data_IF_653894009618
#
_entry.id   IF_653894009618
#
_cell.length_a   1.000
_cell.length_b   1.000
_cell.length_c   1.000
_cell.angle_alpha   90.00
_cell.angle_beta   90.00
_cell.angle_gamma   90.00
#
_symmetry.space_group_name_H-M   'P 1'
#
loop_
_entity.id
_entity.type
_entity.pdbx_description
1 polymer ?
#
# COMPACT_ATOMS: atom_id res chain seq x y z
N UNK A 1 29.16 3.35 25.98
CA UNK A 1 27.32 2.85 25.73
C UNK A 1 27.75 2.68 23.96
N UNK A 2 26.91 1.78 23.50
CA UNK A 2 26.73 1.98 21.98
C UNK A 2 25.79 2.84 21.93
N UNK A 3 26.36 4.09 20.93
CA UNK A 3 25.23 4.46 20.12
C UNK A 3 24.97 4.49 18.94
N UNK A 4 23.20 4.35 19.31
CA UNK A 4 22.54 3.86 17.72
C UNK A 4 22.83 4.87 16.97
N UNK A 5 22.79 5.03 15.97
CA UNK A 5 23.03 5.64 14.28
C UNK A 5 21.33 6.52 14.19
N UNK A 6 20.62 5.45 14.13
CA UNK A 6 19.35 5.38 13.87
C UNK A 6 18.15 4.47 14.63
N UNK A 7 17.17 5.56 15.28
CA UNK A 7 15.98 4.57 15.40
C UNK A 7 14.76 4.02 14.53
N UNK A 8 14.31 2.97 14.33
CA UNK A 8 13.22 2.87 13.15
C UNK A 8 12.49 1.68 13.86
N UNK A 9 11.54 2.40 13.54
CA UNK A 9 9.85 2.57 13.68
C UNK A 9 9.23 0.97 12.97
N UNK A 10 8.92 0.37 13.13
CA UNK A 10 8.22 -1.38 12.53
C UNK A 10 6.75 -1.03 12.45
N UNK A 11 5.85 -0.47 11.38
CA UNK A 11 4.84 0.09 11.15
C UNK A 11 4.64 -1.68 10.69
N UNK A 12 3.68 -2.44 11.22
CA UNK A 12 2.69 -3.57 10.87
C UNK A 12 1.79 -3.85 11.22
N UNK A 13 0.75 -4.60 10.38
CA UNK A 13 -0.55 -4.76 10.64
C UNK A 13 -0.55 -6.05 11.61
N UNK A 14 -1.45 -5.30 13.20
CA UNK A 14 -1.94 -6.14 13.57
C UNK A 14 -2.85 -7.02 13.65
N UNK A 15 -4.33 -6.34 14.30
CA UNK A 15 -5.48 -7.09 13.55
C UNK A 15 -5.91 -8.13 14.64
N UNK A 16 -5.05 -8.21 16.08
CA UNK A 16 -5.21 -9.09 17.31
C UNK A 16 -4.53 -10.42 16.49
N UNK A 17 -3.95 -10.43 15.48
CA UNK A 17 -3.58 -11.75 15.02
C UNK A 17 -2.23 -12.03 15.20
N UNK A 18 -1.49 -12.97 16.02
CA UNK A 18 -0.32 -13.36 16.69
C UNK A 18 1.33 -13.89 15.57
N UNK A 19 0.51 -14.07 14.72
CA UNK A 19 1.35 -14.64 13.36
C UNK A 19 1.87 -13.37 12.92
N UNK A 20 1.31 -11.90 13.25
CA UNK A 20 1.94 -10.46 12.95
C UNK A 20 2.95 -10.40 14.08
N UNK A 21 3.35 -10.69 15.05
CA UNK A 21 3.88 -10.46 16.13
C UNK A 21 5.13 -11.45 15.34
N UNK A 22 4.92 -12.46 15.09
CA UNK A 22 5.91 -13.73 14.70
C UNK A 22 6.66 -13.07 13.62
N UNK A 23 5.37 -12.73 12.71
CA UNK A 23 6.38 -11.99 11.62
C UNK A 23 7.35 -10.75 11.43
N UNK A 24 7.39 -9.79 12.31
CA UNK A 24 7.95 -8.98 12.88
C UNK A 24 9.02 -8.88 13.85
N UNK A 25 9.10 -10.02 14.56
CA UNK A 25 10.30 -10.99 15.39
C UNK A 25 11.07 -11.38 14.36
N UNK A 26 10.48 -11.92 12.92
CA UNK A 26 11.44 -12.50 12.27
C UNK A 26 12.50 -11.36 11.36
N UNK A 27 11.84 -10.02 10.65
CA UNK A 27 12.12 -9.19 10.26
C UNK A 27 13.15 -8.40 11.36
N UNK A 28 12.84 -8.37 12.52
CA UNK A 28 13.61 -7.88 13.47
C UNK A 28 15.10 -8.26 13.55
N UNK A 29 15.00 -9.32 13.41
CA UNK A 29 16.16 -10.15 13.68
C UNK A 29 17.02 -10.48 12.87
N UNK A 30 16.36 -10.33 11.31
CA UNK A 30 17.11 -10.31 10.22
C UNK A 30 17.86 -8.69 9.79
N UNK A 31 16.88 -8.20 10.02
CA UNK A 31 17.50 -6.39 9.60
C UNK A 31 18.56 -6.13 11.15
N UNK A 32 18.54 -6.60 12.41
CA UNK A 32 19.19 -6.13 13.36
C UNK A 32 20.90 -6.77 13.01
N UNK A 33 20.53 -7.91 12.34
CA UNK A 33 22.08 -8.49 11.95
C UNK A 33 22.74 -7.57 10.28
N UNK A 34 21.77 -7.27 9.58
CA UNK A 34 22.04 -5.90 8.37
C UNK A 34 22.56 -5.11 8.98
N UNK A 35 21.97 -4.24 9.98
CA UNK A 35 21.91 -3.11 10.98
C UNK A 35 22.09 -3.27 11.90
N UNK A 36 23.30 -3.65 12.51
CA UNK A 36 23.73 -3.40 13.99
C UNK A 36 23.69 -2.08 14.56
N UNK A 37 23.86 -1.06 13.92
CA UNK A 37 24.10 0.25 14.65
C UNK A 37 22.09 0.81 14.95
N UNK A 38 21.20 -0.27 14.07
CA UNK A 38 20.17 0.59 14.17
C UNK A 38 19.42 0.17 15.63
N UNK A 39 18.55 0.83 16.23
CA UNK A 39 17.38 0.51 17.08
C UNK A 39 15.96 0.40 16.64
N UNK A 40 15.20 -1.13 16.41
CA UNK A 40 14.49 -1.19 16.02
C UNK A 40 13.17 -1.37 17.17
N UNK A 41 12.28 -0.19 17.18
CA UNK A 41 11.11 0.00 17.99
C UNK A 41 9.84 -1.19 17.48
N UNK A 42 9.04 -1.80 18.16
CA UNK A 42 8.17 -1.86 17.25
C UNK A 42 7.06 -1.91 18.50
N UNK A 43 5.76 -1.18 17.72
CA UNK A 43 4.73 -0.88 18.74
C UNK A 43 4.01 -2.53 18.88
N UNK A 44 4.35 -2.91 17.84
CA UNK A 44 3.45 -4.41 18.37
C UNK A 44 3.69 -5.32 19.42
N UNK A 45 5.03 -5.43 19.71
CA UNK A 45 5.50 -5.79 20.93
C UNK A 45 5.30 -5.08 21.54
N UNK A 46 5.47 -3.67 22.09
CA UNK A 46 5.14 -3.00 23.75
C UNK A 46 3.51 -2.64 23.45
N UNK A 47 2.49 -3.06 22.54
CA UNK A 47 1.63 -2.36 23.15
C UNK A 47 0.25 -3.57 22.82
N UNK A 48 0.41 -4.37 21.85
CA UNK A 48 -0.40 -5.60 21.52
C UNK A 48 -0.99 -6.17 22.91
N UNK A 49 -0.41 -6.32 23.70
CA UNK A 49 -1.20 -6.88 25.38
C UNK A 49 -2.80 -6.36 25.33
N UNK A 50 -2.70 -4.94 25.35
CA UNK A 50 -3.45 -4.11 25.82
C UNK A 50 -4.66 -3.62 24.39
N UNK A 51 -4.16 -4.67 23.24
CA UNK A 51 -5.59 -4.63 22.34
C UNK A 51 -7.05 -5.16 22.32
N UNK A 52 -7.44 -5.60 23.54
CA UNK A 52 -8.66 -5.58 24.04
C UNK A 52 -8.97 -4.71 24.92
N UNK A 53 -7.91 -3.82 25.63
CA UNK A 53 -8.14 -3.26 27.16
C UNK A 53 -8.13 -1.89 26.39
N UNK A 54 -8.09 -1.34 25.37
CA UNK A 54 -7.47 -0.24 25.25
C UNK A 54 -9.09 0.15 23.64
N UNK A 55 -9.24 1.09 23.76
CA UNK A 55 -9.93 2.06 22.34
C UNK A 55 -8.90 1.53 20.88
N UNK A 56 -9.55 2.15 19.50
CA UNK A 56 -8.26 1.89 18.67
C UNK A 56 -8.20 3.01 18.64
N UNK A 57 -8.77 4.17 19.04
CA UNK A 57 -7.97 5.63 19.10
C UNK A 57 -7.07 5.59 20.32
N UNK A 58 -7.06 5.22 21.45
CA UNK A 58 -6.14 5.53 22.28
C UNK A 58 -4.57 4.75 21.94
N UNK A 59 -4.84 3.41 21.48
CA UNK A 59 -3.76 2.67 20.49
C UNK A 59 -3.13 3.38 19.57
N UNK A 60 -3.90 3.81 18.83
CA UNK A 60 -3.06 4.57 17.57
C UNK A 60 -2.26 5.72 18.17
N UNK A 61 -2.90 6.46 19.34
CA UNK A 61 -2.40 7.83 20.05
C UNK A 61 -0.97 7.19 20.73
N UNK A 62 -0.66 6.37 21.40
CA UNK A 62 0.24 5.63 21.93
C UNK A 62 1.26 4.98 20.77
N UNK A 63 0.59 4.47 19.52
CA UNK A 63 2.06 3.96 18.25
C UNK A 63 2.77 5.80 18.11
N UNK A 64 1.70 6.56 17.56
CA UNK A 64 2.10 7.84 16.27
C UNK A 64 3.19 8.76 17.94
N UNK A 65 2.91 8.24 19.25
CA UNK A 65 3.73 9.23 20.18
C UNK A 65 5.30 8.76 20.36
N UNK A 66 4.78 7.39 19.25
CA UNK A 66 6.41 6.58 19.55
C UNK A 66 7.15 6.82 18.35
N UNK A 67 6.16 6.75 17.06
CA UNK A 67 6.80 6.83 15.72
C UNK A 67 7.30 7.78 15.77
N UNK A 68 7.25 9.60 16.69
CA UNK A 68 7.60 10.69 16.40
C UNK A 68 9.04 10.64 17.46
N UNK A 69 9.32 9.63 18.11
CA UNK A 69 10.18 9.68 18.42
C UNK A 69 11.71 9.02 17.55
N UNK A 70 10.89 8.33 16.30
CA UNK A 70 12.16 7.70 15.47
C UNK A 70 12.32 8.20 14.18
N UNK A 71 13.51 8.07 13.69
CA UNK A 71 14.68 8.78 12.66
C UNK A 71 13.40 7.84 11.47
N UNK A 72 13.42 6.87 11.30
CA UNK A 72 12.46 6.39 10.29
C UNK A 72 11.63 5.57 10.44
N UNK A 73 10.03 5.59 9.59
CA UNK A 73 9.71 4.68 9.54
C UNK A 73 9.73 3.52 8.36
N UNK A 74 9.76 1.86 8.80
CA UNK A 74 9.50 0.70 8.00
C UNK A 74 8.42 0.38 7.96
N UNK A 75 7.70 0.51 6.79
CA UNK A 75 6.27 -0.28 6.85
C UNK A 75 6.62 -1.52 6.11
N UNK A 76 6.05 -2.66 6.97
CA UNK A 76 6.45 -4.62 6.46
C UNK A 76 5.17 -4.69 6.51
N UNK A 77 5.49 -6.18 5.88
CA UNK A 77 4.57 -7.03 5.01
C UNK A 77 3.94 -6.69 3.69
N UNK A 78 3.45 -7.77 2.98
CA UNK A 78 3.02 -7.93 1.99
C UNK A 78 1.59 -6.83 1.73
N UNK A 79 0.77 -6.89 2.94
CA UNK A 79 -0.47 -6.57 2.88
C UNK A 79 -0.90 -5.30 3.82
N UNK A 80 0.33 -4.19 4.04
CA UNK A 80 0.40 -3.10 4.64
C UNK A 80 -0.71 -2.39 4.83
N UNK A 81 -1.18 -2.02 3.17
CA UNK A 81 -2.26 -1.27 2.85
C UNK A 81 -3.99 -1.68 3.25
N UNK A 82 -3.81 -2.75 3.82
CA UNK A 82 -5.44 -3.22 4.50
C UNK A 82 -4.85 -2.88 5.81
N UNK A 83 -4.33 -2.11 6.37
CA UNK A 83 -3.97 -1.73 7.67
C UNK A 83 -4.80 -0.24 8.16
N UNK A 84 -5.44 0.39 8.61
CA UNK A 84 -5.98 1.37 9.07
C UNK A 84 -4.80 2.05 9.77
N UNK A 85 -4.21 1.44 11.07
CA UNK A 85 -3.21 1.73 11.50
C UNK A 85 -1.98 2.68 10.88
N UNK A 86 -1.75 1.56 10.09
CA UNK A 86 -0.12 1.48 9.23
C UNK A 86 -0.33 2.96 8.14
N UNK A 87 -1.74 2.80 8.13
CA UNK A 87 -1.84 4.05 6.97
C UNK A 87 -1.63 5.06 8.02
N UNK A 88 -2.55 5.60 8.53
CA UNK A 88 -2.34 6.70 9.65
C UNK A 88 -1.04 6.83 10.07
N UNK A 89 -0.32 5.55 10.53
CA UNK A 89 1.37 5.86 10.76
C UNK A 89 2.33 6.25 9.39
N UNK A 90 1.71 5.94 8.63
CA UNK A 90 2.70 6.69 6.95
C UNK A 90 2.40 7.74 6.75
N UNK A 91 0.77 8.57 7.24
CA UNK A 91 -0.26 9.49 7.22
C UNK A 91 1.20 10.48 8.10
N UNK A 92 1.38 10.44 9.06
CA UNK A 92 1.97 10.90 9.91
C UNK A 92 3.37 11.17 10.08
N UNK A 93 3.97 10.23 9.32
CA UNK A 93 6.01 10.09 9.28
C UNK A 93 5.70 11.51 7.93
N UNK A 94 4.79 11.25 6.75
CA UNK A 94 4.52 12.07 5.95
C UNK A 94 4.63 13.49 6.49
N UNK A 95 3.82 13.80 7.18
CA UNK A 95 3.18 14.82 7.88
C UNK A 95 4.23 15.58 9.15
N UNK A 96 5.37 14.68 8.82
CA UNK A 96 6.83 15.45 10.16
C UNK A 96 7.72 14.81 9.64
N UNK A 97 7.93 14.64 8.47
CA UNK A 97 8.79 14.22 7.38
C UNK A 97 10.03 13.59 8.11
N UNK A 98 9.29 12.07 8.80
CA UNK A 98 9.67 10.85 9.05
C UNK A 98 9.89 10.09 7.35
N UNK A 99 10.90 10.02 7.80
CA UNK A 99 11.53 9.09 6.13
C UNK A 99 10.40 7.41 6.15
N UNK A 100 9.88 7.65 4.93
CA UNK A 100 8.99 5.71 4.75
C UNK A 100 9.93 5.02 3.99
N UNK A 101 10.16 3.75 4.87
CA UNK A 101 10.93 3.03 3.73
C UNK A 101 9.97 1.66 3.76
N UNK A 102 9.53 1.22 2.66
CA UNK A 102 9.00 -0.23 2.78
C UNK A 102 10.11 -1.46 2.70
N UNK A 103 9.57 -2.61 3.55
CA UNK A 103 10.31 -3.81 3.83
C UNK A 103 9.09 -4.80 3.78
N UNK A 104 9.11 -5.95 2.29
CA UNK A 104 7.95 -6.58 2.39
C UNK A 104 8.25 -8.06 2.90
N UNK A 105 9.75 -8.52 3.42
CA UNK A 105 9.88 -9.81 3.57
C UNK A 105 11.30 -9.23 4.75
N UNK A 106 11.84 -10.25 5.45
CA UNK A 106 12.84 -10.24 6.72
C UNK A 106 14.16 -9.85 5.68
N UNK A 107 14.03 -10.71 4.51
CA UNK A 107 15.72 -10.56 3.66
C UNK A 107 15.22 -9.13 2.86
N UNK A 108 14.53 -8.41 2.59
CA UNK A 108 14.69 -7.58 1.89
C UNK A 108 14.91 -6.39 2.72
N UNK A 109 15.40 -5.55 1.62
CA UNK A 109 15.94 -4.46 1.88
C UNK A 109 15.21 -2.95 2.33
N UNK A 110 15.23 -2.40 2.76
CA UNK A 110 13.93 -0.84 3.03
C UNK A 110 14.32 0.10 1.66
N UNK A 111 13.30 0.17 1.11
CA UNK A 111 13.62 1.05 0.24
C UNK A 111 12.62 2.08 0.13
N UNK A 112 12.64 3.17 -0.85
CA UNK A 112 11.40 4.28 -0.84
C UNK A 112 10.67 3.92 -1.98
N UNK A 113 9.07 3.92 -1.99
CA UNK A 113 8.17 4.06 -3.34
C UNK A 113 7.90 4.95 -3.54
N UNK A 114 8.26 5.15 -5.11
CA UNK A 114 8.96 6.41 -5.98
C UNK A 114 7.24 6.57 -5.56
N UNK A 115 6.99 8.01 -5.42
CA UNK A 115 5.65 8.35 -5.54
C UNK A 115 5.24 9.35 -3.79
N UNK A 116 4.43 10.39 -3.89
CA UNK A 116 3.98 11.53 -2.87
C UNK A 116 3.13 10.33 -2.09
N UNK A 117 3.13 11.26 -0.92
CA UNK A 117 2.35 10.59 0.09
C UNK A 117 0.78 10.74 -0.36
N UNK A 118 0.41 11.61 -1.25
CA UNK A 118 -0.70 11.36 -1.98
C UNK A 118 -0.91 10.03 -2.79
N UNK A 119 0.12 9.90 -3.61
CA UNK A 119 -0.19 8.20 -4.00
C UNK A 119 -0.28 6.72 -3.43
N UNK A 120 0.57 6.82 -2.42
CA UNK A 120 0.21 6.05 -1.00
C UNK A 120 -0.82 6.32 -0.69
N UNK A 121 -1.58 7.02 0.02
CA UNK A 121 -2.85 7.07 0.15
C UNK A 121 -4.08 7.03 -0.80
N UNK A 122 -4.21 7.59 -2.06
CA UNK A 122 -4.89 7.05 -3.13
C UNK A 122 -5.06 5.86 -3.41
N UNK A 123 -3.44 4.63 -3.55
CA UNK A 123 -3.62 3.18 -3.57
C UNK A 123 -4.20 2.84 -2.31
N UNK A 124 -3.66 3.33 -1.00
CA UNK A 124 -4.79 2.49 0.07
C UNK A 124 -6.09 2.50 0.27
N UNK A 125 -6.30 4.18 -0.09
CA UNK A 125 -7.95 4.13 0.37
C UNK A 125 -8.46 3.48 -1.40
N UNK A 126 -8.03 3.43 -2.64
CA UNK A 126 -8.49 2.15 -3.23
C UNK A 126 -8.40 0.99 -3.01
N UNK A 127 -7.59 0.31 -2.76
CA UNK A 127 -7.80 -1.04 -1.88
C UNK A 127 -8.77 -0.98 -1.54
N UNK A 128 -8.77 -0.03 -0.32
CA UNK A 128 -10.30 -0.12 0.70
C UNK A 128 -11.51 0.02 0.26
N UNK A 129 -11.77 0.89 -0.42
CA UNK A 129 -12.96 1.06 -1.62
C UNK A 129 -13.26 -0.19 -2.26
N UNK A 130 -12.62 -0.88 -2.74
CA UNK A 130 -12.42 -2.19 -3.64
C UNK A 130 -12.69 -3.57 -2.85
N UNK A 131 -12.51 -3.31 -1.72
CA UNK A 131 -12.69 -4.41 -0.87
C UNK A 131 -13.85 -4.32 -0.16
N UNK A 132 -14.57 -3.25 0.22
CA UNK A 132 -16.13 -2.96 0.35
C UNK A 132 -16.63 -3.09 -0.37
N UNK A 133 -16.79 -2.71 -1.63
CA UNK A 133 -18.05 -3.04 -2.85
C UNK A 133 -18.02 -4.24 -3.09
N UNK A 134 -16.67 -5.24 -3.56
CA UNK A 134 -16.50 -6.82 -3.31
C UNK A 134 -17.06 -7.51 -3.24
N UNK A 135 -17.27 -7.71 -1.00
CA UNK A 135 -18.25 -7.72 -0.64
C UNK A 135 -19.63 -7.74 -0.51
N UNK A 136 -20.53 -6.47 -1.30
CA UNK A 136 -21.46 -6.02 -1.89
C UNK A 136 -21.69 -6.51 -3.02
N UNK A 137 -20.83 -7.04 -4.14
CA UNK A 137 -21.12 -7.40 -5.45
C UNK A 137 -20.60 -8.90 -6.20
N UNK A 138 -20.24 -9.57 -5.10
CA UNK A 138 -20.09 -10.87 -5.02
C UNK A 138 -21.45 -11.64 -6.18
N UNK A 139 -22.50 -11.01 -5.75
CA UNK A 139 -23.58 -11.28 -5.80
C UNK A 139 -24.30 -10.93 -7.78
N UNK A 140 -23.44 -10.20 -8.46
CA UNK A 140 -23.56 -9.50 -9.23
C UNK A 140 -22.57 -10.12 -10.59
N UNK A 141 -23.21 -10.84 -11.81
CA UNK A 141 -22.63 -11.31 -12.73
C UNK A 141 -21.59 -10.40 -13.69
N UNK A 142 -20.07 -10.61 -13.82
CA UNK A 142 -19.31 -10.11 -13.97
C UNK A 142 -19.65 -9.00 -15.28
N UNK A 143 -19.80 -8.04 -15.60
CA UNK A 143 -20.15 -6.96 -16.58
C UNK A 143 -18.84 -6.93 -17.62
N UNK A 144 -19.08 -6.73 -18.95
CA UNK A 144 -17.86 -6.29 -19.89
C UNK A 144 -18.69 -4.70 -20.00
N UNK A 145 -17.38 -3.87 -20.16
CA UNK A 145 -18.01 -2.10 -20.58
C UNK A 145 -16.48 -2.27 -22.00
N UNK A 146 -17.21 -1.73 -22.53
CA UNK A 146 -16.22 -0.93 -23.36
C UNK A 146 -15.79 0.13 -23.31
N UNK A 147 -14.58 0.52 -23.15
CA UNK A 147 -13.36 1.96 -22.74
C UNK A 147 -13.61 2.31 -24.10
N UNK A 148 -13.70 3.78 -23.95
CA UNK A 148 -14.06 4.91 -24.73
C UNK A 148 -13.18 5.93 -24.41
N UNK A 149 -12.92 7.00 -25.36
CA UNK A 149 -12.19 8.43 -24.62
C UNK A 149 -12.17 8.90 -23.34
N UNK A 150 -13.74 8.96 -22.75
CA UNK A 150 -14.32 9.35 -21.53
C UNK A 150 -13.30 8.79 -20.32
N UNK A 151 -13.49 7.33 -20.35
CA UNK A 151 -12.82 6.51 -19.69
C UNK A 151 -11.24 6.61 -19.44
N UNK A 152 -10.82 7.59 -20.41
CA UNK A 152 -9.30 7.77 -20.49
C UNK A 152 -8.56 9.22 -19.50
N UNK A 153 -8.23 8.71 -18.63
CA UNK A 153 -7.94 9.98 -17.43
C UNK A 153 -6.73 10.76 -17.83
N UNK A 154 -5.60 10.19 -18.49
CA UNK A 154 -4.42 11.00 -18.94
C UNK A 154 -3.62 9.91 -19.22
N UNK A 155 -2.64 10.06 -20.63
CA UNK A 155 -2.22 9.93 -21.86
C UNK A 155 -0.60 9.83 -20.89
N UNK A 156 0.37 9.47 -20.23
CA UNK A 156 1.52 9.46 -20.79
C UNK A 156 2.36 8.77 -21.87
N UNK A 157 3.37 9.76 -22.43
CA UNK A 157 3.98 9.03 -23.29
C UNK A 157 5.22 8.53 -22.48
N UNK A 158 5.76 7.93 -21.71
CA UNK A 158 6.78 7.65 -21.53
C UNK A 158 7.74 7.12 -22.71
N UNK A 159 8.79 6.96 -23.08
CA UNK A 159 9.58 6.12 -23.75
C UNK A 159 9.48 5.02 -23.94
N UNK A 160 9.15 3.99 -24.63
CA UNK A 160 8.51 2.98 -24.57
C UNK A 160 8.29 1.98 -23.43
N UNK A 161 7.65 0.96 -22.84
CA UNK A 161 6.56 1.18 -23.19
C UNK A 161 5.18 1.53 -23.11
N UNK A 162 4.62 2.36 -23.90
CA UNK A 162 3.51 3.13 -23.81
C UNK A 162 2.39 2.94 -22.45
N UNK A 163 2.22 3.35 -21.79
CA UNK A 163 1.38 3.65 -20.83
C UNK A 163 0.00 4.48 -20.27
N UNK A 164 -1.17 3.77 -20.28
CA UNK A 164 -2.26 5.13 -20.19
C UNK A 164 -3.15 4.73 -18.66
N UNK A 165 -3.43 5.74 -18.50
CA UNK A 165 -4.41 5.67 -17.46
C UNK A 165 -5.98 4.94 -17.66
N UNK A 166 -7.11 4.35 -17.09
CA UNK A 166 -8.16 4.32 -17.77
C UNK A 166 -8.89 4.30 -16.38
N UNK A 167 -10.41 4.94 -16.13
CA UNK A 167 -11.64 4.77 -15.24
C UNK A 167 -11.70 3.42 -15.22
N UNK A 168 -12.43 2.64 -14.06
CA UNK A 168 -13.34 1.38 -14.48
C UNK A 168 -14.25 1.99 -14.84
N UNK A 169 -15.37 1.94 -15.71
CA UNK A 169 -16.55 2.51 -15.51
C UNK A 169 -17.46 1.87 -14.70
N UNK A 170 -17.07 1.17 -13.97
CA UNK A 170 -18.52 0.51 -12.69
C UNK A 170 -17.88 0.96 -11.65
N UNK A 171 -16.82 0.84 -11.21
CA UNK A 171 -15.87 1.54 -9.97
C UNK A 171 -15.48 2.47 -10.02
N UNK A 172 -14.96 3.53 -11.01
CA UNK A 172 -14.25 4.76 -11.14
C UNK A 172 -12.68 4.05 -10.85
N UNK A 173 -12.41 3.31 -10.25
CA UNK A 173 -11.16 3.11 -9.79
C UNK A 173 -10.60 3.39 -10.87
N UNK A 174 -9.03 4.12 -11.24
CA UNK A 174 -7.98 4.37 -11.68
C UNK A 174 -7.05 2.81 -12.80
N UNK A 175 -6.94 2.45 -13.51
CA UNK A 175 -5.72 1.08 -13.65
C UNK A 175 -4.96 1.98 -15.03
N UNK A 176 -3.55 1.76 -14.59
CA UNK A 176 -2.64 1.92 -15.13
C UNK A 176 -2.59 0.94 -16.17
N UNK A 177 -2.20 1.30 -17.55
CA UNK A 177 -2.57 0.22 -18.91
C UNK A 177 -1.30 0.24 -19.36
N UNK A 178 -0.48 -1.20 -19.51
CA UNK A 178 1.07 -0.67 -20.42
C UNK A 178 0.92 -1.50 -21.62
N UNK A 179 1.07 -0.74 -23.04
CA UNK A 179 0.58 -1.25 -23.91
C UNK A 179 1.80 -2.04 -24.41
N UNK A 180 2.11 -3.72 -24.53
CA UNK A 180 3.06 -4.77 -25.36
C UNK A 180 2.02 -4.77 -26.38
N UNK A 181 3.44 -5.51 -27.22
CA UNK A 181 2.92 -5.99 -28.78
C UNK A 181 1.92 -7.12 -28.60
N UNK A 182 1.67 -7.32 -27.68
CA UNK A 182 0.69 -9.03 -27.33
C UNK A 182 -0.01 -8.63 -26.10
N UNK A 183 -0.74 -7.29 -25.80
CA UNK A 183 -1.68 -7.31 -24.99
C UNK A 183 -3.06 -7.83 -25.63
N UNK A 184 -3.97 -8.80 -24.62
CA UNK A 184 -5.02 -8.84 -24.53
C UNK A 184 -5.96 -7.58 -24.53
N UNK A 185 -7.14 -8.24 -26.09
CA UNK A 185 -8.07 -7.07 -26.30
C UNK A 185 -8.91 -6.61 -24.90
N UNK A 186 -8.89 -7.13 -23.93
CA UNK A 186 -9.66 -7.31 -22.71
C UNK A 186 -8.83 -7.58 -21.53
N UNK A 187 -9.28 -6.70 -20.67
CA UNK A 187 -8.34 -7.08 -18.84
C UNK A 187 -9.30 -7.16 -18.08
N UNK A 188 -9.15 -7.61 -16.88
CA UNK A 188 -10.30 -7.13 -15.75
C UNK A 188 -9.67 -6.09 -14.42
N UNK A 189 -10.86 -5.76 -14.33
CA UNK A 189 -10.68 -4.72 -13.26
C UNK A 189 -9.90 -5.35 -11.82
N UNK A 190 -9.10 -4.74 -11.38
CA UNK A 190 -8.54 -5.33 -9.83
C UNK A 190 -9.51 -5.25 -9.05
N UNK A 191 -9.89 -4.55 -9.19
CA UNK A 191 -11.38 -3.90 -7.87
C UNK A 191 -12.47 -4.57 -8.18
N UNK A 192 -13.38 -4.38 -9.06
CA UNK A 192 -14.78 -4.64 -9.05
C UNK A 192 -14.79 -6.14 -10.24
N UNK A 193 -13.58 -6.48 -10.67
CA UNK A 193 -13.38 -8.10 -11.56
C UNK A 193 -14.51 -7.82 -13.12
N UNK A 194 -15.06 -6.86 -13.11
CA UNK A 194 -15.72 -6.46 -14.52
C UNK A 194 -14.16 -6.18 -15.32
N UNK A 195 -14.89 -6.78 -16.50
CA UNK A 195 -13.90 -7.04 -17.86
C UNK A 195 -13.85 -5.21 -18.61
N UNK A 196 -12.75 -5.10 -19.27
CA UNK A 196 -12.60 -3.90 -20.34
C UNK A 196 -12.25 -4.40 -21.14
N UNK A 197 -12.45 -3.77 -22.51
CA UNK A 197 -12.78 -4.51 -23.71
C UNK A 197 -12.19 -2.72 -24.60
N UNK A 198 -10.72 -3.21 -24.45
CA UNK A 198 -10.37 -2.00 -26.11
C UNK A 198 -10.26 -2.02 -27.19
N UNK A 199 -10.88 -3.38 -27.75
CA UNK A 199 -10.98 -3.67 -29.21
C UNK A 199 -11.68 -2.41 -29.91
N UNK A 200 -12.09 -1.35 -29.47
CA UNK A 200 -12.86 0.23 -30.17
C UNK A 200 -12.22 0.96 -29.87
N UNK A 201 -10.62 0.41 -29.15
CA UNK A 201 -9.72 1.97 -29.25
C UNK A 201 -8.82 2.00 -30.44
N UNK A 202 -8.87 3.21 -30.67
CA UNK A 202 -7.79 3.09 -32.09
C UNK A 202 -6.18 3.68 -31.51
N UNK A 203 -5.42 3.76 -31.95
CA UNK A 203 -3.99 4.76 -31.77
C UNK A 203 -4.28 6.45 -31.79
N UNK A 204 -5.09 6.66 -32.49
CA UNK A 204 -5.74 8.42 -31.51
C UNK A 204 -6.03 8.51 -30.85
N UNK A 205 -7.22 7.64 -29.82
CA UNK A 205 -7.67 7.65 -29.07
C UNK A 205 -7.19 7.77 -27.92
N UNK A 206 -5.62 7.14 -27.94
CA UNK A 206 -4.72 6.92 -26.50
C UNK A 206 -3.95 8.07 -26.77
N UNK A 207 -3.44 9.10 -27.73
CA UNK A 207 -2.79 10.11 -27.67
C UNK A 207 -3.32 11.44 -27.69
#
# INVERSE_FOLDING_TARGET
MKQFEKTVYLSHKYGGDKNNLKEVEEIIKTQQKKHPNYMFISPLHMFSFLYNDMSYEDGLELCLYQLAECDEIWVTGEKWYDSTGVIKEIEYANAHKIDVLFVKNAEDNPHKIEGSADYIRGFAKGVKLGKKEWQENTSKKNKVAYINEDNIVRTYISHFPFSFVVKCPFCELAHRITLHDKNPARISCNNCHNLFDFSNLTYGDIL
#
